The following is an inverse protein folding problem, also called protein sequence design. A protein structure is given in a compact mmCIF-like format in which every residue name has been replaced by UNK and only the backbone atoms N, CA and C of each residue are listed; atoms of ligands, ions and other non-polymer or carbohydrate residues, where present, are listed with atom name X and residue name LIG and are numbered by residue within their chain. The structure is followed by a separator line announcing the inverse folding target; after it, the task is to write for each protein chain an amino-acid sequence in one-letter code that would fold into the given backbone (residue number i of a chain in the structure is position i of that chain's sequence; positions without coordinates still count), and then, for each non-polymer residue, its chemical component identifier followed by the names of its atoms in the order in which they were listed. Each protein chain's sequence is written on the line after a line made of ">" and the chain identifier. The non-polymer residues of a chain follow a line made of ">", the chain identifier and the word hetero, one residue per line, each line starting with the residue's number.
data_IF_673257428541
#
_entry.id   IF_673257428541
#
_cell.length_a   1.000
_cell.length_b   1.000
_cell.length_c   1.000
_cell.angle_alpha   90.00
_cell.angle_beta   90.00
_cell.angle_gamma   90.00
#
_symmetry.space_group_name_H-M   'P 1'
#
loop_
_entity.id
_entity.type
_entity.pdbx_description
1 polymer ?
#
# COMPACT_ATOMS: atom_id res chain seq x y z
N UNK A 1 1.62 -48.36 -49.69
CA UNK A 1 3.06 -47.36 -49.08
C UNK A 1 1.26 -46.09 -47.66
N UNK A 2 1.02 -46.32 -46.97
CA UNK A 2 1.96 -46.22 -45.04
C UNK A 2 2.04 -44.63 -45.59
N UNK A 3 1.13 -44.04 -44.96
CA UNK A 3 1.50 -42.99 -43.55
C UNK A 3 0.57 -42.86 -42.76
N UNK A 4 0.87 -43.40 -41.69
CA UNK A 4 -0.50 -43.23 -40.49
C UNK A 4 0.47 -42.32 -39.35
N UNK A 5 -0.64 -41.17 -39.00
CA UNK A 5 0.17 -40.49 -37.41
C UNK A 5 -1.04 -39.50 -37.23
N UNK A 6 -1.58 -39.11 -36.10
CA UNK A 6 -1.82 -38.68 -35.38
C UNK A 6 -1.57 -37.00 -35.11
N UNK A 7 -2.87 -36.33 -33.93
CA UNK A 7 -3.23 -34.92 -33.72
C UNK A 7 -2.52 -35.00 -32.26
N UNK A 8 -1.69 -33.77 -31.91
CA UNK A 8 -0.88 -33.43 -31.04
C UNK A 8 -1.77 -32.86 -29.77
N UNK A 9 -1.95 -33.89 -29.13
CA UNK A 9 -2.39 -34.03 -27.84
C UNK A 9 -1.66 -32.70 -27.17
N UNK A 10 -2.25 -31.45 -26.68
CA UNK A 10 -0.86 -30.22 -26.09
C UNK A 10 -2.03 -29.33 -24.78
N UNK A 11 -3.31 -30.01 -24.86
CA UNK A 11 -4.33 -29.38 -23.60
C UNK A 11 -4.11 -29.94 -22.42
N UNK A 12 -3.56 -30.19 -21.66
CA UNK A 12 -3.85 -30.95 -20.29
C UNK A 12 -2.70 -30.60 -19.02
N UNK A 13 -1.95 -29.83 -19.25
CA UNK A 13 -1.07 -28.70 -18.36
C UNK A 13 -1.34 -27.67 -17.65
N UNK A 14 -2.59 -27.03 -17.35
CA UNK A 14 -2.91 -25.84 -16.77
C UNK A 14 -3.83 -26.22 -15.59
N UNK A 15 -4.11 -27.21 -15.08
CA UNK A 15 -5.17 -27.37 -14.09
C UNK A 15 -4.92 -27.26 -12.90
N UNK A 16 -3.57 -27.26 -12.52
CA UNK A 16 -2.90 -28.05 -11.26
C UNK A 16 -2.37 -26.49 -9.67
N UNK A 17 -2.42 -25.40 -10.52
CA UNK A 17 -2.12 -24.60 -8.90
C UNK A 17 -3.03 -23.32 -8.61
N UNK A 18 -4.48 -23.87 -8.27
CA UNK A 18 -5.40 -22.97 -7.23
C UNK A 18 -4.45 -23.43 -5.65
N UNK A 19 -3.82 -23.16 -5.68
CA UNK A 19 -3.78 -23.18 -3.88
C UNK A 19 -4.34 -22.12 -3.50
N UNK A 20 -5.65 -22.83 -2.65
CA UNK A 20 -6.22 -22.14 -1.67
C UNK A 20 -6.27 -21.05 -1.36
N UNK A 21 -6.76 -19.67 -1.62
CA UNK A 21 -6.91 -18.58 -0.54
C UNK A 21 -8.01 -18.58 0.01
N UNK A 22 -7.83 -19.08 1.22
CA UNK A 22 -8.83 -19.02 1.99
C UNK A 22 -9.43 -17.37 2.22
N UNK A 23 -11.00 -17.39 2.34
CA UNK A 23 -11.42 -16.03 2.33
C UNK A 23 -11.38 -15.45 3.57
N UNK A 24 -10.41 -14.60 4.02
CA UNK A 24 -10.85 -13.56 5.04
C UNK A 24 -11.98 -13.37 5.74
N UNK A 25 -12.80 -14.61 6.56
CA UNK A 25 -13.57 -14.43 7.59
C UNK A 25 -14.40 -13.15 8.35
N UNK A 26 -15.06 -12.46 7.44
CA UNK A 26 -15.06 -11.17 7.97
C UNK A 26 -16.09 -11.66 9.44
N UNK A 27 -14.92 -10.97 11.05
CA UNK A 27 -15.06 -10.75 11.92
C UNK A 27 -16.48 -10.00 12.11
N UNK A 28 -17.64 -11.13 13.03
CA UNK A 28 -18.72 -10.07 13.27
C UNK A 28 -18.16 -9.54 14.20
N UNK A 29 -18.21 -8.70 14.58
CA UNK A 29 -17.74 -7.64 15.78
C UNK A 29 -18.73 -7.17 16.51
N UNK A 30 -19.95 -7.21 15.77
CA UNK A 30 -21.70 -6.52 16.68
C UNK A 30 -21.90 -7.31 17.71
N UNK A 31 -21.65 -8.41 17.89
CA UNK A 31 -22.22 -8.96 19.21
C UNK A 31 -20.84 -10.05 19.49
N UNK A 32 -19.81 -9.34 19.86
CA UNK A 32 -18.56 -9.62 20.73
C UNK A 32 -18.54 -8.68 21.56
N UNK A 33 -18.31 -9.46 23.14
CA UNK A 33 -17.94 -8.45 24.42
C UNK A 33 -16.63 -7.25 23.96
N UNK A 34 -16.84 -6.39 24.82
CA UNK A 34 -15.67 -5.86 25.00
C UNK A 34 -14.16 -6.12 25.25
N UNK A 35 -14.52 -6.91 26.20
CA UNK A 35 -12.86 -7.36 26.60
C UNK A 35 -12.28 -8.50 25.38
N UNK A 36 -13.59 -8.89 24.66
CA UNK A 36 -12.89 -10.11 23.54
C UNK A 36 -12.52 -8.92 22.76
N UNK A 37 -13.28 -8.20 22.09
CA UNK A 37 -12.77 -7.15 20.79
C UNK A 37 -11.35 -6.53 21.33
N UNK A 38 -11.24 -6.65 22.41
CA UNK A 38 -9.51 -5.78 22.92
C UNK A 38 -8.43 -7.33 22.86
N UNK A 39 -8.89 -7.96 22.58
CA UNK A 39 -8.17 -9.00 22.57
C UNK A 39 -8.07 -9.48 20.76
N UNK A 40 -8.49 -9.21 19.93
CA UNK A 40 -8.71 -9.24 18.58
C UNK A 40 -7.06 -8.83 17.70
N UNK A 41 -6.20 -9.04 17.90
CA UNK A 41 -5.71 -8.56 16.78
C UNK A 41 -5.91 -8.71 15.33
N UNK A 42 -6.16 -7.42 14.29
CA UNK A 42 -6.11 -7.88 13.38
C UNK A 42 -5.48 -7.01 13.12
N UNK A 43 -4.89 -8.29 12.49
CA UNK A 43 -3.50 -8.42 10.91
C UNK A 43 -4.10 -8.35 9.73
N UNK A 44 -3.85 -7.14 9.55
CA UNK A 44 -4.36 -6.44 8.05
C UNK A 44 -2.51 -6.80 7.65
N UNK A 45 -3.55 -7.73 6.55
CA UNK A 45 -2.24 -8.63 5.42
C UNK A 45 -2.05 -7.79 4.55
N UNK A 46 -1.34 -7.17 4.18
CA UNK A 46 -0.82 -6.49 3.07
C UNK A 46 -1.81 -6.91 1.96
N UNK A 47 -2.41 -6.01 1.06
CA UNK A 47 -3.29 -5.86 -0.09
C UNK A 47 -2.88 -6.88 -0.90
N UNK A 48 -1.28 -6.91 -1.23
CA UNK A 48 -0.80 -8.09 -1.99
C UNK A 48 0.59 -8.29 -1.15
N UNK A 49 0.05 -9.92 -1.07
CA UNK A 49 1.18 -10.70 -0.64
C UNK A 49 1.97 -10.94 -1.67
N UNK A 50 2.02 -10.18 -2.19
CA UNK A 50 2.58 -10.61 -3.94
C UNK A 50 4.68 -10.28 -3.47
N UNK A 51 5.56 -11.06 -4.41
CA UNK A 51 7.19 -10.93 -4.08
C UNK A 51 6.50 -9.06 -4.45
N UNK A 52 7.77 -7.82 -4.03
CA UNK A 52 8.20 -6.96 -4.67
C UNK A 52 8.64 -7.14 -6.11
N UNK A 53 9.69 -7.77 -6.87
CA UNK A 53 9.54 -7.82 -7.58
C UNK A 53 9.10 -8.48 -9.06
N UNK A 54 8.06 -8.55 -8.35
CA UNK A 54 6.77 -9.44 -9.35
C UNK A 54 5.55 -8.35 -9.43
N UNK A 55 6.03 -7.69 -9.38
CA UNK A 55 4.50 -6.37 -9.11
C UNK A 55 4.78 -5.68 -10.41
N UNK A 56 3.93 -5.35 -11.39
CA UNK A 56 3.96 -4.38 -12.27
C UNK A 56 3.57 -3.14 -11.81
N UNK A 57 4.59 -2.79 -10.72
CA UNK A 57 4.31 -1.16 -10.72
C UNK A 57 5.77 -0.74 -9.30
N UNK A 58 5.91 0.41 -9.52
CA UNK A 58 6.96 0.59 -8.14
C UNK A 58 6.68 0.83 -7.57
N UNK A 59 7.60 0.51 -6.42
CA UNK A 59 7.12 0.11 -4.99
C UNK A 59 8.33 0.38 -4.40
N UNK A 60 8.77 1.45 -2.89
CA UNK A 60 9.37 1.74 -2.39
C UNK A 60 8.80 1.56 -0.65
N UNK A 61 10.23 0.61 -0.13
CA UNK A 61 10.04 0.43 1.09
C UNK A 61 10.89 1.11 2.08
N UNK A 62 10.53 1.81 3.31
CA UNK A 62 11.54 2.52 4.23
C UNK A 62 10.89 1.67 5.71
N UNK A 63 11.98 1.29 5.90
CA UNK A 63 12.58 0.13 7.17
C UNK A 63 12.46 1.15 8.36
N UNK A 64 12.10 0.63 9.27
CA UNK A 64 12.50 1.05 10.55
C UNK A 64 13.69 1.44 11.26
N UNK A 65 14.82 -0.07 10.53
CA UNK A 65 16.20 0.37 10.33
C UNK A 65 16.51 1.98 10.22
N UNK A 66 15.86 2.24 8.15
CA UNK A 66 16.17 3.05 7.53
C UNK A 66 15.95 4.73 8.70
N UNK A 67 14.55 4.46 9.07
CA UNK A 67 14.02 5.81 10.09
C UNK A 67 15.16 6.42 10.99
N UNK A 68 15.78 4.99 11.88
CA UNK A 68 16.65 5.42 13.01
C UNK A 68 17.71 5.70 12.54
N UNK A 69 18.67 5.24 11.14
CA UNK A 69 19.33 5.90 10.72
C UNK A 69 19.65 6.93 10.18
N UNK A 70 18.45 7.67 9.53
CA UNK A 70 18.34 8.91 9.14
C UNK A 70 18.13 9.84 9.61
N UNK A 71 17.71 9.04 11.02
CA UNK A 71 16.59 10.11 11.97
C UNK A 71 15.48 10.97 11.47
N UNK A 72 14.42 10.43 11.10
CA UNK A 72 13.31 11.01 9.90
C UNK A 72 12.30 11.43 11.23
N UNK A 73 11.70 12.72 11.58
CA UNK A 73 11.20 12.77 11.87
C UNK A 73 9.32 13.15 11.93
N UNK A 74 9.69 13.30 10.44
CA UNK A 74 7.88 13.44 9.92
C UNK A 74 7.82 12.94 8.59
N UNK A 75 6.68 12.62 8.35
CA UNK A 75 6.43 11.77 6.76
C UNK A 75 7.08 12.57 5.81
N UNK A 76 6.78 13.78 5.83
CA UNK A 76 7.90 14.72 4.96
C UNK A 76 9.36 14.16 4.49
N UNK A 77 9.77 14.36 5.73
CA UNK A 77 11.39 14.17 5.83
C UNK A 77 11.93 12.89 5.24
N UNK A 78 10.89 11.55 5.53
CA UNK A 78 10.89 10.23 5.08
C UNK A 78 10.42 10.18 3.30
N UNK A 79 9.75 10.50 2.61
CA UNK A 79 9.40 10.64 1.64
C UNK A 79 10.35 11.62 0.43
N UNK A 80 10.88 12.60 0.95
CA UNK A 80 12.34 13.26 0.37
C UNK A 80 13.36 12.54 0.08
N UNK A 81 13.62 11.09 0.76
CA UNK A 81 14.77 10.61 0.25
C UNK A 81 13.69 9.34 -0.91
N UNK A 82 12.64 9.47 -1.30
CA UNK A 82 11.97 8.66 -2.50
C UNK A 82 11.74 9.26 -3.55
N UNK A 83 12.27 8.40 -4.71
CA UNK A 83 12.41 8.91 -6.20
C UNK A 83 10.99 9.30 -6.31
N UNK A 84 10.57 10.81 -7.17
CA UNK A 84 9.57 11.07 -7.36
C UNK A 84 8.41 11.64 -6.47
N UNK A 85 8.77 11.47 -5.32
CA UNK A 85 8.45 12.74 -4.11
C UNK A 85 9.08 14.22 -4.36
N UNK A 86 8.37 15.03 -3.72
CA UNK A 86 9.02 16.31 -3.50
C UNK A 86 7.92 16.62 -2.28
N UNK A 87 8.55 17.59 -1.37
CA UNK A 87 7.96 18.12 -0.08
C UNK A 87 8.01 19.50 -0.25
N UNK A 88 7.32 20.31 -0.67
CA UNK A 88 7.35 22.05 -0.36
C UNK A 88 6.68 22.21 0.72
N UNK A 89 7.22 23.68 0.95
CA UNK A 89 6.58 23.95 2.42
C UNK A 89 6.47 25.91 1.99
N UNK A 90 5.44 26.55 2.21
CA UNK A 90 5.07 28.03 2.20
C UNK A 90 5.40 28.47 3.63
N UNK A 91 5.66 27.99 4.52
CA UNK A 91 5.96 28.02 6.26
C UNK A 91 5.05 28.14 7.10
N UNK A 92 3.37 27.61 6.15
CA UNK A 92 2.34 27.80 6.74
C UNK A 92 1.81 26.10 6.94
N UNK A 93 2.06 25.54 5.63
CA UNK A 93 1.72 24.24 5.81
C UNK A 93 3.05 23.48 4.91
N UNK A 94 3.26 22.06 4.96
CA UNK A 94 3.89 21.25 3.87
C UNK A 94 3.14 20.76 3.23
N UNK A 95 3.45 20.27 1.93
CA UNK A 95 2.64 19.63 1.15
C UNK A 95 3.34 18.41 0.27
N UNK A 96 2.72 17.50 0.29
CA UNK A 96 3.57 16.37 -0.29
C UNK A 96 3.08 16.16 -2.14
N UNK A 97 4.01 15.91 -2.26
CA UNK A 97 3.77 15.72 -3.72
C UNK A 97 4.37 14.36 -4.57
N UNK A 98 3.69 14.21 -5.26
CA UNK A 98 4.06 13.13 -6.05
C UNK A 98 4.31 13.07 -7.52
N UNK A 99 5.29 12.41 -8.76
CA UNK A 99 5.62 12.54 -9.96
C UNK A 99 5.14 13.81 -10.48
N UNK A 100 5.57 15.02 -9.73
CA UNK A 100 5.31 16.46 -10.55
C UNK A 100 3.98 16.74 -10.11
N UNK A 101 2.90 16.02 -9.10
CA UNK A 101 1.90 16.89 -8.64
C UNK A 101 1.98 17.51 -7.38
N UNK A 102 2.04 18.74 -7.69
CA UNK A 102 2.68 19.58 -5.99
C UNK A 102 2.33 20.78 -6.17
N UNK A 103 1.41 21.55 -6.69
CA UNK A 103 1.01 22.84 -7.35
C UNK A 103 0.75 23.53 -5.75
N UNK A 104 1.93 25.04 -5.57
CA UNK A 104 1.99 25.59 -4.25
C UNK A 104 0.22 26.08 -3.98
N UNK A 105 -0.36 26.03 -2.73
CA UNK A 105 -1.17 26.66 -2.53
C UNK A 105 -2.44 25.22 -2.86
N UNK A 106 -2.07 24.17 -3.27
CA UNK A 106 -3.06 23.12 -3.87
C UNK A 106 -3.41 22.62 -2.83
N UNK A 107 -4.42 22.66 -2.21
CA UNK A 107 -4.50 21.69 -0.65
C UNK A 107 -5.41 20.02 -0.99
N UNK A 108 -5.21 19.77 -2.13
CA UNK A 108 -5.69 18.71 -2.62
C UNK A 108 -4.79 17.61 -3.45
N UNK A 109 -4.02 17.00 -2.82
CA UNK A 109 -2.65 16.56 -3.08
C UNK A 109 -2.62 15.62 -4.04
N UNK A 110 -3.83 15.29 -4.57
CA UNK A 110 -4.41 13.69 -5.29
C UNK A 110 -3.81 12.42 -4.86
N UNK A 111 -3.36 12.23 -3.68
CA UNK A 111 -2.73 11.24 -2.85
C UNK A 111 -3.09 10.56 -1.46
N UNK A 112 -3.50 9.23 -1.39
CA UNK A 112 -3.72 8.48 -0.70
C UNK A 112 -2.85 8.02 0.35
N UNK A 113 -3.40 8.48 1.65
CA UNK A 113 -2.36 7.68 2.95
C UNK A 113 -3.04 6.98 3.53
N UNK A 114 -2.59 5.66 4.33
CA UNK A 114 -3.10 4.75 4.85
C UNK A 114 -2.24 4.53 5.73
N UNK A 115 -2.62 4.36 7.39
CA UNK A 115 -2.23 3.75 8.40
C UNK A 115 -2.95 2.70 9.10
N UNK A 116 -2.26 1.40 8.64
CA UNK A 116 -2.78 -0.41 8.97
C UNK A 116 -3.63 -0.16 8.01
N UNK A 117 -3.98 0.44 6.53
CA UNK A 117 -4.81 -0.12 5.64
C UNK A 117 -6.25 1.09 5.73
N UNK A 118 -6.54 2.00 6.71
CA UNK A 118 -7.65 2.73 6.84
C UNK A 118 -6.62 4.22 6.62
N UNK A 119 -7.67 4.86 6.08
CA UNK A 119 -7.86 6.62 4.87
C UNK A 119 -7.65 7.23 6.02
N UNK A 120 -6.40 8.06 5.99
CA UNK A 120 -5.96 9.14 7.10
C UNK A 120 -6.77 10.60 6.33
N UNK A 121 -6.72 10.69 5.25
CA UNK A 121 -7.26 11.71 4.28
C UNK A 121 -7.94 12.35 4.76
N UNK A 122 -8.33 13.68 5.28
CA UNK A 122 -9.70 14.34 5.70
C UNK A 122 -10.56 14.56 4.53
N UNK A 123 -12.68 14.99 5.12
CA UNK A 123 -13.21 14.83 3.51
C UNK A 123 -13.25 16.12 2.91
N UNK A 124 -12.80 17.11 3.73
CA UNK A 124 -12.73 18.35 2.73
C UNK A 124 -11.73 18.87 1.61
N UNK A 125 -10.44 18.34 1.65
CA UNK A 125 -9.57 18.69 0.45
C UNK A 125 -9.11 17.41 0.32
N UNK A 126 -9.35 16.18 1.29
CA UNK A 126 -8.35 14.59 0.75
C UNK A 126 -6.92 14.83 0.89
N UNK A 127 -6.84 15.50 2.30
CA UNK A 127 -5.50 15.40 2.08
C UNK A 127 -4.69 14.99 3.49
N UNK A 128 -3.83 14.81 3.72
CA UNK A 128 -3.19 14.75 5.03
C UNK A 128 -1.52 15.23 4.99
N UNK A 129 -1.33 15.94 6.50
CA UNK A 129 -0.18 16.40 6.63
C UNK A 129 0.77 15.44 6.91
N UNK A 130 2.34 16.12 6.33
CA UNK A 130 3.45 15.58 6.34
C UNK A 130 4.58 15.73 6.95
N UNK A 131 4.13 16.88 7.35
CA UNK A 131 4.95 17.32 8.60
C UNK A 131 4.90 16.94 9.99
N UNK A 132 5.26 17.59 11.24
CA UNK A 132 5.38 17.39 12.37
C UNK A 132 3.97 17.13 13.07
N UNK A 133 3.04 17.43 12.43
CA UNK A 133 1.45 17.35 12.71
C UNK A 133 0.70 15.83 12.31
N UNK A 134 1.86 15.48 11.61
CA UNK A 134 1.26 14.32 11.19
C UNK A 134 1.93 12.76 12.24
#
# INVERSE_FOLDING_TARGET
>A
MSRNTRPRLHWLIAAGLCLAAAPAQALDAIDMSLEDLLQVSIVSAPKFTENPDQIPSVVSIISAADIRLYGWRTLGAALRSLQGFNVTDDHTYAYGGVRGISQPGDYRPRQQILIDGQSMNDNIYASAPVDSAF
#
